data_IF_510616316130
#
_entry.id   IF_510616316130
#
_cell.length_a   1.000
_cell.length_b   1.000
_cell.length_c   1.000
_cell.angle_alpha   90.00
_cell.angle_beta   90.00
_cell.angle_gamma   90.00
#
_symmetry.space_group_name_H-M   'P 1'
#
loop_
_entity.id
_entity.type
_entity.pdbx_description
1 polymer ?
#
# COMPACT_ATOMS: atom_id res chain seq x y z
N UNK A 1 -25.57 29.33 72.66
CA UNK A 1 -26.02 28.38 71.83
C UNK A 1 -25.80 27.56 71.27
N UNK A 2 -25.50 26.00 71.51
CA UNK A 2 -26.91 25.18 71.00
C UNK A 2 -27.51 25.29 69.79
N UNK A 3 -27.11 23.87 68.71
CA UNK A 3 -27.17 22.28 69.45
C UNK A 3 -26.39 21.81 67.74
N UNK A 4 -25.51 20.43 67.51
CA UNK A 4 -25.21 19.08 68.38
C UNK A 4 -26.31 18.28 67.69
N UNK A 5 -25.08 17.46 67.50
CA UNK A 5 -25.78 15.63 67.22
C UNK A 5 -26.27 15.12 66.01
N UNK A 6 -26.16 14.11 65.36
CA UNK A 6 -26.03 12.71 65.09
C UNK A 6 -27.12 12.16 65.60
N UNK A 7 -27.22 11.05 64.50
CA UNK A 7 -26.33 10.23 63.51
C UNK A 7 -27.46 9.27 63.15
N UNK A 8 -26.96 8.31 61.83
CA UNK A 8 -27.79 7.56 61.72
C UNK A 8 -27.10 6.07 60.23
N UNK A 9 -26.79 4.79 60.69
CA UNK A 9 -25.92 4.22 59.82
C UNK A 9 -27.07 3.18 60.02
N UNK A 10 -27.47 2.26 58.81
CA UNK A 10 -27.61 0.69 58.08
C UNK A 10 -27.33 0.74 56.90
N UNK A 11 -26.05 0.12 56.91
CA UNK A 11 -25.95 -1.40 56.05
C UNK A 11 -26.27 -1.99 54.88
N UNK A 12 -25.82 -2.98 54.26
CA UNK A 12 -25.96 -3.81 53.32
C UNK A 12 -25.90 -4.53 52.23
N UNK A 13 -24.72 -5.04 52.13
CA UNK A 13 -24.19 -5.97 50.68
C UNK A 13 -23.76 -5.52 49.86
N UNK A 14 -22.58 -5.55 49.45
CA UNK A 14 -22.03 -6.67 49.16
C UNK A 14 -22.34 -7.46 47.53
N UNK A 15 -21.54 -7.57 46.55
CA UNK A 15 -20.35 -7.63 45.92
C UNK A 15 -19.94 -7.69 44.34
N UNK A 16 -19.19 -7.91 43.63
CA UNK A 16 -17.58 -8.04 43.99
C UNK A 16 -16.83 -7.79 42.75
N UNK A 17 -15.46 -7.30 42.55
CA UNK A 17 -14.50 -7.29 42.03
C UNK A 17 -14.47 -8.13 40.27
N UNK A 18 -13.99 -7.09 39.61
CA UNK A 18 -13.41 -7.78 38.30
C UNK A 18 -12.00 -6.98 38.26
N UNK A 19 -11.03 -6.96 38.84
CA UNK A 19 -9.67 -6.36 38.16
C UNK A 19 -9.20 -7.60 37.73
N UNK A 20 -8.37 -7.27 36.80
CA UNK A 20 -7.46 -7.88 35.95
C UNK A 20 -7.25 -7.97 34.77
N UNK A 21 -6.08 -7.71 34.39
CA UNK A 21 -5.55 -8.38 32.82
C UNK A 21 -6.09 -7.78 31.51
N UNK A 22 -5.27 -6.69 31.32
CA UNK A 22 -4.38 -6.71 30.00
C UNK A 22 -3.17 -6.01 29.65
N UNK A 23 -2.43 -5.75 30.66
CA UNK A 23 -1.10 -4.78 31.04
C UNK A 23 -0.16 -5.82 30.28
N UNK A 24 0.15 -6.55 29.24
CA UNK A 24 1.28 -7.71 28.68
C UNK A 24 1.28 -8.20 26.71
N UNK A 25 1.18 -7.37 25.84
CA UNK A 25 1.33 -7.27 24.88
C UNK A 25 2.02 -6.15 24.18
N UNK A 26 3.42 -5.64 25.01
CA UNK A 26 4.23 -4.84 24.07
C UNK A 26 5.82 -4.61 24.52
N UNK A 27 6.37 -6.05 24.42
CA UNK A 27 7.65 -6.31 24.82
C UNK A 27 8.03 -7.18 23.91
N UNK A 28 9.08 -6.84 22.74
CA UNK A 28 9.47 -8.05 21.93
C UNK A 28 9.59 -8.00 20.38
N UNK A 29 10.71 -7.30 20.19
CA UNK A 29 11.35 -7.21 18.87
C UNK A 29 12.92 -6.28 19.17
N UNK A 30 13.59 -6.61 20.08
CA UNK A 30 15.01 -5.53 19.64
C UNK A 30 16.10 -6.96 20.66
N UNK A 31 16.44 -7.84 20.37
CA UNK A 31 17.84 -8.76 20.90
C UNK A 31 18.15 -9.64 19.93
N UNK A 32 19.41 -9.44 19.22
CA UNK A 32 19.95 -10.84 18.22
C UNK A 32 20.79 -10.73 17.72
N UNK A 33 22.14 -9.83 17.99
CA UNK A 33 23.64 -10.14 17.39
C UNK A 33 24.77 -10.61 19.06
N UNK A 34 25.25 -11.32 18.68
CA UNK A 34 26.61 -11.50 19.41
C UNK A 34 26.90 -12.23 20.97
N UNK A 35 26.88 -13.36 20.60
CA UNK A 35 28.16 -14.12 20.99
C UNK A 35 28.65 -15.39 20.72
N UNK A 36 30.19 -15.48 20.57
CA UNK A 36 30.76 -16.80 19.92
C UNK A 36 31.67 -17.10 20.63
N UNK A 37 32.41 -18.27 21.05
CA UNK A 37 33.57 -18.85 20.77
C UNK A 37 33.63 -20.24 21.08
N UNK A 38 34.66 -20.90 20.71
CA UNK A 38 35.26 -22.21 20.51
C UNK A 38 34.39 -23.74 21.34
N UNK A 39 34.35 -24.54 20.31
CA UNK A 39 35.31 -25.84 20.62
C UNK A 39 35.08 -27.08 19.26
N UNK A 40 36.24 -27.35 18.99
CA UNK A 40 36.85 -28.64 17.57
C UNK A 40 36.03 -29.44 17.93
N UNK A 41 36.14 -30.35 16.86
CA UNK A 41 37.41 -31.16 16.12
C UNK A 41 37.02 -32.03 14.89
N UNK A 42 37.60 -31.95 14.08
CA UNK A 42 38.00 -33.18 13.14
C UNK A 42 37.58 -33.45 12.24
N UNK A 43 38.78 -33.57 11.18
CA UNK A 43 38.86 -34.18 10.08
C UNK A 43 37.95 -34.94 8.22
N UNK A 44 38.86 -34.71 7.44
CA UNK A 44 38.87 -35.29 6.48
C UNK A 44 37.53 -35.96 5.31
N UNK A 45 37.90 -35.53 4.13
CA UNK A 45 37.17 -36.11 2.68
C UNK A 45 37.32 -34.81 2.10
N UNK A 46 38.12 -35.21 1.02
CA UNK A 46 38.33 -34.63 -0.42
C UNK A 46 37.93 -34.91 -1.36
N UNK A 47 37.52 -34.25 -2.47
CA UNK A 47 37.86 -34.60 -3.55
C UNK A 47 37.44 -33.39 -4.62
N UNK A 48 38.52 -33.11 -5.58
CA UNK A 48 37.84 -32.86 -7.28
C UNK A 48 37.74 -31.47 -7.65
N UNK A 49 38.37 -30.71 -8.62
CA UNK A 49 37.97 -29.81 -9.23
C UNK A 49 37.66 -30.33 -10.40
N UNK A 50 36.84 -29.75 -11.42
CA UNK A 50 37.01 -30.01 -12.88
C UNK A 50 36.04 -29.36 -13.33
N UNK A 51 36.31 -28.18 -14.72
CA UNK A 51 35.58 -27.14 -15.59
C UNK A 51 35.01 -27.83 -16.79
N UNK A 52 33.79 -27.54 -17.39
CA UNK A 52 34.01 -27.28 -18.83
C UNK A 52 33.20 -25.38 -19.11
N UNK A 53 33.51 -25.46 -20.31
CA UNK A 53 32.83 -24.07 -21.08
C UNK A 53 32.35 -24.35 -22.54
N UNK A 54 31.26 -23.62 -23.10
CA UNK A 54 30.98 -23.20 -24.22
C UNK A 54 30.23 -24.11 -25.17
N UNK A 55 29.63 -23.04 -25.88
CA UNK A 55 28.41 -24.20 -27.10
C UNK A 55 28.72 -23.44 -28.44
N UNK A 56 28.03 -24.61 -29.18
CA UNK A 56 27.76 -23.73 -30.67
C UNK A 56 26.32 -23.93 -31.12
N UNK A 57 26.25 -23.19 -32.34
CA UNK A 57 24.98 -22.73 -32.88
C UNK A 57 24.50 -24.59 -33.73
N UNK A 58 22.94 -24.33 -34.59
CA UNK A 58 22.50 -24.34 -35.72
C UNK A 58 20.93 -24.34 -35.70
N UNK A 59 20.00 -23.08 -36.43
CA UNK A 59 20.44 -22.55 -37.87
C UNK A 59 19.58 -23.29 -38.91
N UNK A 60 18.15 -23.43 -39.24
CA UNK A 60 17.43 -23.91 -40.50
C UNK A 60 16.33 -23.13 -40.10
N UNK A 61 15.44 -22.94 -41.80
CA UNK A 61 14.71 -22.40 -42.06
C UNK A 61 13.62 -23.05 -43.29
N UNK A 62 12.08 -22.75 -43.29
CA UNK A 62 11.25 -23.07 -43.95
C UNK A 62 9.57 -22.01 -43.23
N UNK A 63 9.08 -21.18 -44.02
CA UNK A 63 8.69 -20.61 -44.72
C UNK A 63 7.46 -21.94 -45.76
N UNK A 64 6.23 -21.44 -45.99
CA UNK A 64 5.14 -21.25 -46.71
C UNK A 64 4.45 -20.76 -45.94
N UNK A 65 3.18 -19.13 -46.15
CA UNK A 65 2.41 -19.23 -47.44
C UNK A 65 1.14 -20.58 -47.01
N UNK A 66 -0.60 -19.73 -47.14
CA UNK A 66 -1.05 -18.44 -47.24
C UNK A 66 -2.28 -18.89 -47.16
N UNK A 67 -3.54 -17.78 -47.30
CA UNK A 67 -5.32 -17.92 -47.00
C UNK A 67 -6.04 -17.19 -46.27
N UNK A 68 -5.53 -16.23 -46.72
CA UNK A 68 -7.18 -14.82 -47.18
C UNK A 68 -9.03 -15.99 -46.14
N UNK A 69 -9.27 -14.70 -46.13
CA UNK A 69 -10.82 -15.04 -45.76
C UNK A 69 -11.59 -15.55 -45.00
N UNK A 70 -12.51 -15.31 -44.15
CA UNK A 70 -13.49 -13.83 -44.45
C UNK A 70 -14.66 -13.49 -43.02
N UNK A 71 -15.04 -12.48 -43.16
CA UNK A 71 -16.10 -11.91 -42.33
C UNK A 71 -17.58 -12.10 -42.40
N UNK A 72 -18.37 -12.48 -41.88
CA UNK A 72 -20.16 -12.24 -41.69
C UNK A 72 -20.35 -12.05 -40.11
N UNK A 73 -21.36 -11.43 -39.65
CA UNK A 73 -22.22 -10.62 -39.03
C UNK A 73 -23.16 -11.75 -38.65
N UNK A 74 -24.06 -11.33 -37.10
CA UNK A 74 -25.28 -12.45 -36.58
C UNK A 74 -25.78 -12.03 -35.34
N UNK A 75 -26.75 -11.26 -35.67
CA UNK A 75 -26.78 -10.80 -34.56
C UNK A 75 -28.27 -12.12 -34.10
N UNK A 76 -29.05 -12.65 -32.78
CA UNK A 76 -30.23 -13.60 -32.88
C UNK A 76 -30.46 -13.95 -31.42
N UNK A 77 -31.28 -13.53 -30.98
CA UNK A 77 -32.33 -13.48 -29.40
C UNK A 77 -33.34 -14.77 -29.64
N UNK A 78 -32.83 -15.85 -28.56
CA UNK A 78 -34.31 -16.58 -28.64
C UNK A 78 -34.11 -17.18 -26.75
N UNK A 79 -35.04 -17.61 -26.39
CA UNK A 79 -35.50 -17.62 -25.06
C UNK A 79 -36.49 -19.29 -25.18
N UNK A 80 -36.64 -20.06 -23.63
CA UNK A 80 -37.36 -20.79 -23.52
C UNK A 80 -36.74 -22.20 -24.41
N UNK A 81 -37.33 -23.35 -23.72
CA UNK A 81 -37.33 -24.23 -22.28
C UNK A 81 -37.52 -25.06 -21.86
N UNK A 82 -37.53 -25.33 -21.01
CA UNK A 82 -36.71 -27.16 -20.48
C UNK A 82 -37.82 -28.42 -21.09
N UNK A 83 -36.92 -29.39 -20.79
CA UNK A 83 -37.40 -30.95 -20.75
C UNK A 83 -36.74 -32.27 -20.59
N UNK A 84 -36.99 -32.15 -19.29
CA UNK A 84 -36.41 -33.86 -18.64
C UNK A 84 -36.72 -35.20 -19.86
N UNK A 85 -36.07 -35.76 -19.88
CA UNK A 85 -36.39 -37.38 -20.05
C UNK A 85 -35.05 -37.87 -19.90
N UNK A 86 -35.13 -39.43 -19.95
CA UNK A 86 -33.95 -40.67 -19.01
C UNK A 86 -34.04 -41.44 -19.76
N UNK A 87 -32.92 -42.19 -19.24
CA UNK A 87 -32.26 -43.77 -19.90
C UNK A 87 -31.75 -44.10 -21.39
N UNK A 88 -30.64 -44.44 -21.24
CA UNK A 88 -30.54 -45.81 -21.90
C UNK A 88 -29.16 -46.16 -21.90
N UNK A 89 -28.47 -47.44 -21.43
CA UNK A 89 -27.28 -48.16 -22.01
C UNK A 89 -26.49 -48.13 -23.11
N UNK A 90 -24.93 -48.35 -22.95
CA UNK A 90 -23.70 -48.65 -23.70
C UNK A 90 -22.66 -49.17 -23.08
N UNK A 91 -22.56 -50.22 -22.86
CA UNK A 91 -21.22 -50.59 -22.40
C UNK A 91 -20.22 -49.83 -23.63
N UNK A 92 -18.58 -49.18 -23.48
CA UNK A 92 -17.54 -49.76 -23.86
C UNK A 92 -16.35 -49.28 -23.39
N UNK A 93 -15.32 -50.40 -23.10
CA UNK A 93 -13.63 -49.64 -22.62
C UNK A 93 -12.64 -49.35 -23.26
N UNK A 94 -12.30 -48.37 -23.14
CA UNK A 94 -11.14 -47.56 -23.78
C UNK A 94 -10.21 -46.79 -23.52
N UNK A 95 -9.18 -47.32 -22.52
CA UNK A 95 -7.67 -46.67 -23.16
C UNK A 95 -7.60 -45.01 -22.40
N UNK A 96 -6.51 -45.24 -21.30
CA UNK A 96 -5.99 -43.79 -20.74
C UNK A 96 -5.19 -43.11 -21.63
N UNK A 97 -5.66 -41.89 -21.82
CA UNK A 97 -4.98 -41.25 -22.87
C UNK A 97 -4.61 -39.29 -21.87
N UNK A 98 -3.61 -38.71 -21.68
CA UNK A 98 -3.38 -37.53 -20.78
C UNK A 98 -3.86 -36.62 -21.38
N UNK A 99 -4.60 -35.64 -20.96
CA UNK A 99 -5.44 -34.79 -22.03
C UNK A 99 -4.01 -33.03 -21.44
N UNK A 100 -3.65 -32.74 -22.49
CA UNK A 100 -2.44 -31.51 -22.63
C UNK A 100 -3.32 -30.43 -22.15
N UNK A 101 -3.27 -29.68 -20.96
CA UNK A 101 -3.88 -28.32 -20.74
C UNK A 101 -3.48 -27.29 -21.59
N UNK A 102 -4.38 -26.49 -22.06
CA UNK A 102 -4.33 -25.77 -22.93
C UNK A 102 -3.87 -24.33 -22.78
N UNK A 103 -3.05 -23.68 -23.66
CA UNK A 103 -2.04 -22.37 -23.53
C UNK A 103 -2.87 -21.34 -23.13
N UNK A 104 -3.33 -20.46 -21.89
CA UNK A 104 -3.53 -19.02 -21.76
C UNK A 104 -2.49 -18.23 -22.41
N UNK A 105 -2.93 -17.67 -23.17
CA UNK A 105 -2.43 -16.69 -23.78
C UNK A 105 -2.75 -15.16 -22.95
N UNK A 106 -1.88 -14.44 -22.76
CA UNK A 106 -1.66 -13.24 -22.17
C UNK A 106 -2.50 -12.54 -23.04
N UNK A 107 -3.36 -11.81 -22.44
CA UNK A 107 -3.71 -10.39 -23.27
C UNK A 107 -4.35 -9.57 -22.19
N UNK A 108 -3.46 -8.47 -21.77
CA UNK A 108 -3.55 -6.96 -21.35
C UNK A 108 -2.90 -5.99 -22.06
N UNK A 109 -4.48 -5.63 -22.79
CA UNK A 109 -4.31 -4.64 -23.52
C UNK A 109 -4.56 -3.53 -22.75
N UNK A 110 -3.19 -2.68 -22.61
CA UNK A 110 -3.34 -1.25 -21.96
C UNK A 110 -3.95 -0.32 -22.38
N UNK A 111 -5.28 0.22 -21.90
CA UNK A 111 -5.27 1.53 -22.28
C UNK A 111 -5.16 2.51 -21.59
N UNK A 112 -4.17 3.62 -22.04
CA UNK A 112 -4.04 4.45 -21.57
C UNK A 112 -4.93 5.45 -21.39
N UNK A 113 -5.29 6.18 -20.29
CA UNK A 113 -6.49 6.61 -20.14
C UNK A 113 -5.39 8.41 -19.66
N UNK A 114 -5.45 9.25 -20.85
CA UNK A 114 -5.25 10.18 -20.43
C UNK A 114 -6.22 11.37 -20.04
N UNK A 115 -6.02 11.64 -18.46
CA UNK A 115 -6.69 12.22 -17.77
C UNK A 115 -5.84 13.56 -17.68
N UNK A 116 -6.24 14.60 -18.21
CA UNK A 116 -4.94 16.25 -18.31
C UNK A 116 -5.20 16.30 -17.19
N UNK A 117 -4.03 16.82 -16.56
CA UNK A 117 -4.02 17.71 -15.24
C UNK A 117 -4.66 18.85 -14.90
N UNK A 118 -6.41 19.28 -14.38
CA UNK A 118 -7.08 20.10 -14.26
C UNK A 118 -5.98 20.43 -12.52
N UNK A 119 -6.32 21.55 -12.12
CA UNK A 119 -6.31 22.12 -11.13
C UNK A 119 -7.54 21.60 -10.35
N UNK A 120 -8.18 21.15 -9.22
CA UNK A 120 -8.99 21.04 -9.07
C UNK A 120 -9.95 22.35 -8.31
N UNK A 121 -10.66 22.52 -9.37
CA UNK A 121 -11.67 24.12 -9.03
C UNK A 121 -12.51 23.61 -8.13
N UNK A 122 -12.11 23.63 -6.46
CA UNK A 122 -12.96 23.12 -5.16
C UNK A 122 -11.81 22.94 -4.24
N UNK A 123 -12.72 22.61 -3.03
CA UNK A 123 -11.97 22.78 -1.74
C UNK A 123 -11.52 21.05 -1.65
N UNK A 124 -10.33 20.81 -1.63
CA UNK A 124 -9.77 19.66 -1.29
C UNK A 124 -10.40 18.68 -0.19
N UNK A 125 -10.62 17.73 -0.49
CA UNK A 125 -10.97 16.51 0.82
C UNK A 125 -10.74 16.52 1.46
N UNK A 126 -9.05 16.38 1.30
CA UNK A 126 -7.78 16.15 2.59
C UNK A 126 -6.81 17.47 2.25
N UNK A 127 -6.54 18.09 3.37
CA UNK A 127 -5.56 18.99 3.59
C UNK A 127 -4.70 19.05 4.17
N UNK A 128 -3.14 18.79 4.29
CA UNK A 128 -2.44 18.49 5.26
C UNK A 128 -1.20 19.05 5.00
N UNK A 129 -1.04 20.33 6.19
CA UNK A 129 0.17 20.90 5.93
C UNK A 129 0.63 21.22 7.22
N UNK A 130 1.91 21.31 6.48
CA UNK A 130 3.60 21.08 7.44
C UNK A 130 2.96 20.29 8.72
N UNK A 131 2.68 19.13 8.53
CA UNK A 131 2.46 18.27 9.40
C UNK A 131 4.05 17.86 10.16
N UNK A 132 4.26 17.52 11.26
CA UNK A 132 5.00 17.05 11.87
C UNK A 132 4.34 16.26 12.83
N UNK A 133 5.16 15.23 13.46
CA UNK A 133 5.25 13.82 14.63
C UNK A 133 6.43 13.54 15.09
N UNK A 134 6.88 13.38 15.71
CA UNK A 134 7.95 13.06 16.78
C UNK A 134 7.67 12.09 18.15
N UNK A 135 7.71 11.19 18.02
CA UNK A 135 7.86 10.02 19.42
C UNK A 135 8.83 10.42 19.82
N UNK A 136 8.59 10.56 21.08
CA UNK A 136 9.38 10.69 22.61
C UNK A 136 10.37 8.77 22.95
N UNK A 137 11.41 8.93 22.77
CA UNK A 137 12.56 8.01 23.25
C UNK A 137 12.40 7.96 24.72
N UNK A 138 12.02 6.84 25.29
CA UNK A 138 12.24 6.80 26.96
C UNK A 138 13.15 5.77 27.34
N UNK A 139 13.53 5.93 27.98
CA UNK A 139 14.67 5.04 29.17
C UNK A 139 14.55 5.08 30.77
N UNK A 140 14.89 4.12 31.00
CA UNK A 140 14.69 3.67 32.47
C UNK A 140 13.37 2.50 33.31
N UNK A 141 14.10 1.44 34.05
CA UNK A 141 13.52 0.45 33.96
C UNK A 141 12.17 0.97 35.54
N UNK A 142 12.17 1.41 36.25
CA UNK A 142 11.58 2.17 37.23
C UNK A 142 10.97 3.26 36.71
N UNK A 143 11.69 4.24 36.31
CA UNK A 143 10.85 5.48 35.49
C UNK A 143 11.32 6.00 34.21
N UNK A 144 10.62 5.94 33.32
CA UNK A 144 10.54 6.30 32.06
C UNK A 144 10.88 7.67 31.69
N UNK A 145 12.23 8.03 31.82
CA UNK A 145 12.41 9.18 31.38
C UNK A 145 12.82 9.97 30.08
N UNK A 146 11.92 11.01 29.35
CA UNK A 146 12.33 11.21 28.24
C UNK A 146 13.85 11.42 27.52
N UNK A 147 14.61 10.27 27.12
CA UNK A 147 16.27 10.87 26.13
C UNK A 147 16.35 11.29 25.26
N UNK A 148 15.16 11.59 24.38
CA UNK A 148 15.41 12.10 22.91
C UNK A 148 14.20 11.81 22.15
N UNK A 149 13.85 12.14 20.81
CA UNK A 149 13.09 11.51 20.29
C UNK A 149 13.43 11.31 19.29
N UNK A 150 11.85 11.12 18.14
CA UNK A 150 12.58 10.30 16.75
C UNK A 150 11.14 11.27 15.96
N UNK A 151 12.20 12.05 14.97
CA UNK A 151 10.95 12.85 13.70
C UNK A 151 10.66 11.51 12.88
N UNK A 152 9.45 11.20 13.11
CA UNK A 152 8.79 10.29 11.99
C UNK A 152 8.22 10.43 10.63
N UNK A 153 7.61 12.20 10.99
CA UNK A 153 7.03 12.57 10.11
C UNK A 153 8.04 14.45 10.56
N UNK A 154 8.47 14.78 9.22
CA UNK A 154 8.95 16.30 9.43
C UNK A 154 8.53 17.00 8.56
N UNK A 155 7.91 17.64 8.80
CA UNK A 155 7.15 18.90 7.38
C UNK A 155 6.19 18.37 6.19
N UNK A 156 5.42 17.91 6.18
CA UNK A 156 4.69 16.93 5.05
C UNK A 156 3.55 17.94 5.05
N UNK A 157 3.55 18.18 3.84
CA UNK A 157 2.26 19.46 2.97
C UNK A 157 1.68 18.72 1.36
N UNK A 158 0.33 18.20 1.84
CA UNK A 158 -0.18 17.82 0.52
C UNK A 158 -1.33 17.82 0.88
N UNK A 159 -2.40 17.95 -0.56
CA UNK A 159 -4.07 17.53 -0.61
C UNK A 159 -4.05 16.50 -1.92
N UNK A 160 -5.29 16.08 -1.25
CA UNK A 160 -6.17 15.23 -2.01
C UNK A 160 -7.87 15.52 -2.82
N UNK A 161 -7.94 15.45 -3.24
CA UNK A 161 -9.38 16.29 -4.02
C UNK A 161 -10.73 14.76 -3.74
N UNK A 162 -11.47 15.37 -3.88
CA UNK A 162 -12.78 14.33 -3.69
C UNK A 162 -12.71 13.12 -5.31
N UNK A 163 -13.05 12.28 -4.90
CA UNK A 163 -12.47 10.75 -5.56
C UNK A 163 -10.75 10.90 -6.30
N UNK A 164 -10.50 11.38 -5.83
CA UNK A 164 -8.61 11.67 -5.74
C UNK A 164 -7.89 10.61 -5.26
N UNK A 165 -7.51 9.40 -6.07
CA UNK A 165 -5.78 8.48 -4.95
C UNK A 165 -5.24 8.97 -5.30
N UNK A 166 -4.44 9.42 -3.91
CA UNK A 166 -2.81 10.00 -3.40
C UNK A 166 -2.19 8.67 -3.41
N UNK A 167 -0.92 8.45 -3.94
CA UNK A 167 -0.48 7.06 -3.61
C UNK A 167 1.34 7.87 -2.73
N UNK A 168 1.14 7.07 -1.56
CA UNK A 168 2.12 7.67 -0.71
C UNK A 168 3.09 6.11 -0.42
N UNK A 169 4.11 6.68 -1.32
CA UNK A 169 5.52 5.60 -1.65
C UNK A 169 6.52 6.09 -0.80
N UNK A 170 7.55 4.96 -0.44
CA UNK A 170 9.34 4.80 0.12
C UNK A 170 9.20 3.78 0.47
N UNK A 171 10.39 4.13 1.13
CA UNK A 171 11.49 2.63 2.11
C UNK A 171 10.31 2.11 3.46
N UNK A 172 10.31 1.00 4.13
CA UNK A 172 9.91 0.81 5.10
C UNK A 172 10.48 1.87 6.18
N UNK A 173 9.84 2.62 7.27
CA UNK A 173 10.36 3.23 8.30
C UNK A 173 10.33 4.74 7.64
N UNK A 174 10.12 5.15 6.30
CA UNK A 174 10.03 6.44 6.02
C UNK A 174 8.65 7.61 6.65
N UNK A 175 8.07 7.34 7.46
CA UNK A 175 6.86 7.87 8.05
C UNK A 175 5.61 7.78 7.24
N UNK A 176 5.25 6.81 6.35
CA UNK A 176 3.89 6.80 5.54
C UNK A 176 2.86 6.31 6.23
N UNK A 177 2.93 5.16 7.04
CA UNK A 177 1.90 5.09 8.31
C UNK A 177 1.94 6.13 9.27
N UNK A 178 2.80 6.71 9.63
CA UNK A 178 2.38 7.27 10.40
C UNK A 178 1.84 8.80 10.13
N UNK A 179 1.85 9.51 8.80
CA UNK A 179 0.79 10.60 8.62
C UNK A 179 -0.37 9.61 8.23
N UNK A 180 -0.54 8.66 7.69
CA UNK A 180 -2.12 7.88 7.36
C UNK A 180 -2.55 7.97 8.81
N UNK A 181 -1.74 7.69 10.03
CA UNK A 181 -2.52 7.14 11.43
C UNK A 181 -3.05 8.67 11.91
N UNK A 182 -2.10 9.64 11.49
CA UNK A 182 -2.46 11.04 11.69
C UNK A 182 -3.65 11.80 11.09
N UNK A 183 -4.07 11.33 9.54
CA UNK A 183 -5.52 11.62 8.97
C UNK A 183 -6.32 11.19 9.37
N UNK A 184 -6.21 9.75 10.05
CA UNK A 184 -7.40 8.96 10.96
C UNK A 184 -7.88 9.45 12.23
N UNK A 185 -6.66 10.49 12.52
CA UNK A 185 -6.95 10.71 14.11
C UNK A 185 -6.81 9.80 15.24
N UNK A 186 -5.43 8.58 14.80
CA UNK A 186 -5.11 7.91 16.07
C UNK A 186 -3.52 7.91 16.63
N UNK A 187 -3.46 8.88 15.78
CA UNK A 187 -2.28 9.43 16.09
C UNK A 187 -1.80 11.03 16.12
N UNK A 188 -1.94 12.38 17.55
CA UNK A 188 -2.20 13.47 17.31
C UNK A 188 -0.71 13.86 16.66
N UNK A 189 -0.23 14.43 15.45
CA UNK A 189 0.35 15.60 15.50
C UNK A 189 0.99 16.25 16.59
N UNK A 190 2.72 16.53 16.42
CA UNK A 190 3.34 17.21 17.03
C UNK A 190 3.44 18.69 16.63
N UNK A 191 2.56 18.86 15.50
CA UNK A 191 2.77 20.15 14.66
C UNK A 191 2.11 19.93 13.54
N UNK A 192 1.96 21.37 12.61
CA UNK A 192 0.75 21.82 11.64
C UNK A 192 -0.54 20.95 11.65
N UNK A 193 -0.96 20.90 10.36
CA UNK A 193 -2.76 21.26 10.68
C UNK A 193 -3.30 19.93 9.45
N UNK A 194 -4.54 19.05 9.97
CA UNK A 194 -4.84 17.96 9.39
C UNK A 194 -6.38 18.72 8.82
N UNK A 195 -7.03 19.42 7.71
CA UNK A 195 -8.24 19.04 7.02
C UNK A 195 -8.98 17.94 6.58
N UNK A 196 -10.38 18.14 6.70
CA UNK A 196 -10.53 16.95 6.26
C UNK A 196 -12.69 17.86 5.77
N UNK A 197 -12.49 17.88 4.52
CA UNK A 197 -13.93 18.89 4.34
C UNK A 197 -14.06 19.74 5.31
N UNK A 198 -13.45 20.86 4.76
CA UNK A 198 -12.86 22.25 5.65
C UNK A 198 -12.84 21.88 7.25
N UNK A 199 -13.01 20.89 7.88
CA UNK A 199 -12.53 20.60 9.20
C UNK A 199 -11.68 20.35 9.85
N UNK A 200 -10.70 21.39 10.72
CA UNK A 200 -9.60 20.84 11.50
C UNK A 200 -9.98 20.09 12.67
N UNK A 201 -8.90 18.46 12.18
CA UNK A 201 -9.25 17.07 12.83
C UNK A 201 -8.55 17.54 14.56
N UNK A 202 -7.94 18.38 14.09
CA UNK A 202 -7.24 18.55 15.80
C UNK A 202 -7.96 19.31 16.80
N UNK A 203 -8.76 20.05 16.12
CA UNK A 203 -9.99 20.44 16.78
C UNK A 203 -11.03 19.85 17.72
N UNK A 204 -11.81 18.68 16.97
CA UNK A 204 -12.65 17.86 17.18
C UNK A 204 -12.32 17.05 18.49
N UNK A 205 -13.84 17.15 19.29
CA UNK A 205 -13.74 16.33 20.65
C UNK A 205 -14.85 16.29 20.22
N UNK A 206 -15.05 14.73 21.58
CA UNK A 206 -16.43 14.05 21.47
C UNK A 206 -17.27 13.61 20.50
N UNK A 207 -18.59 13.78 20.30
CA UNK A 207 -19.75 13.94 19.46
C UNK A 207 -19.31 14.22 17.72
N UNK A 208 -18.18 15.05 18.27
CA UNK A 208 -18.17 15.89 16.54
C UNK A 208 -17.31 14.89 15.91
N UNK A 209 -15.64 14.52 16.74
CA UNK A 209 -14.81 13.35 16.32
C UNK A 209 -15.21 12.12 15.97
N UNK A 210 -16.31 11.92 16.97
CA UNK A 210 -17.02 10.71 16.50
C UNK A 210 -17.96 10.80 15.69
N UNK A 211 -18.46 12.07 15.06
CA UNK A 211 -18.75 12.18 13.74
C UNK A 211 -17.87 11.80 12.47
N UNK A 212 -16.81 12.87 12.45
CA UNK A 212 -15.94 12.97 11.70
C UNK A 212 -14.96 11.34 11.27
N UNK A 213 -15.13 10.45 12.15
CA UNK A 213 -14.84 9.32 12.16
C UNK A 213 -15.71 8.25 11.31
N UNK A 214 -17.20 8.89 11.02
CA UNK A 214 -18.03 8.26 9.92
C UNK A 214 -17.42 8.40 8.30
N UNK A 215 -17.13 9.73 8.25
CA UNK A 215 -16.35 9.85 6.64
C UNK A 215 -15.33 9.24 6.64
N UNK A 216 -14.12 8.91 7.62
CA UNK A 216 -12.90 8.54 7.27
C UNK A 216 -12.29 6.98 8.26
N UNK A 217 -11.93 6.38 6.90
CA UNK A 217 -11.34 4.98 7.74
C UNK A 217 -9.98 4.21 7.32
N UNK A 218 -9.53 3.54 8.03
CA UNK A 218 -8.29 3.18 8.25
C UNK A 218 -8.05 1.63 7.65
N UNK A 219 -8.14 1.08 6.41
CA UNK A 219 -7.47 -0.36 6.40
C UNK A 219 -6.06 -0.45 6.59
N UNK A 220 -5.78 -1.42 7.56
CA UNK A 220 -4.29 -1.49 8.04
C UNK A 220 -3.83 -2.73 7.14
N UNK A 221 -2.61 -2.61 7.18
CA UNK A 221 -1.70 -3.55 6.73
C UNK A 221 -1.63 -5.25 7.50
N UNK A 222 -1.83 -5.23 8.27
CA UNK A 222 -2.17 -6.53 8.56
C UNK A 222 -3.84 -6.93 8.96
N UNK A 223 -4.35 -7.45 7.71
CA UNK A 223 -6.13 -7.65 7.74
C UNK A 223 -6.13 -8.83 8.56
N UNK A 224 -5.44 -10.12 9.24
CA UNK A 224 -5.62 -10.74 10.32
C UNK A 224 -5.56 -10.53 11.50
N UNK A 225 -4.77 -9.74 12.20
CA UNK A 225 -4.93 -8.72 13.45
C UNK A 225 -5.77 -7.86 13.48
N UNK A 226 -6.29 -7.16 12.37
CA UNK A 226 -7.85 -6.35 12.62
C UNK A 226 -8.60 -6.69 13.16
N UNK A 227 -9.07 -7.83 12.37
CA UNK A 227 -10.21 -9.14 12.18
C UNK A 227 -10.74 -9.99 13.42
N UNK A 228 -11.39 -9.77 14.69
CA UNK A 228 -11.58 -10.39 16.01
C UNK A 228 -11.99 -11.80 15.53
N UNK A 229 -10.98 -12.70 15.74
CA UNK A 229 -10.96 -14.27 15.12
C UNK A 229 -12.06 -15.12 16.04
N UNK A 230 -12.56 -14.16 16.95
CA UNK A 230 -13.82 -15.09 17.74
C UNK A 230 -15.13 -14.46 17.15
N UNK A 231 -15.31 -13.34 16.39
CA UNK A 231 -16.37 -12.20 15.60
C UNK A 231 -16.54 -13.18 14.77
N UNK A 232 -18.22 -13.56 14.42
CA UNK A 232 -18.21 -13.99 12.53
C UNK A 232 -18.76 -12.39 11.60
N UNK A 233 -17.48 -12.93 10.85
CA UNK A 233 -17.72 -11.98 9.53
C UNK A 233 -18.83 -10.91 9.49
N UNK A 234 -20.09 -11.04 9.61
CA UNK A 234 -21.06 -10.28 9.22
C UNK A 234 -21.42 -9.50 10.43
N UNK A 235 -21.08 -9.71 12.25
CA UNK A 235 -20.45 -9.18 12.81
C UNK A 235 -19.46 -7.96 13.19
N UNK A 236 -18.51 -8.70 12.66
CA UNK A 236 -17.11 -7.27 11.82
C UNK A 236 -17.76 -6.42 10.96
N UNK A 237 -18.18 -7.06 9.96
CA UNK A 237 -18.83 -5.72 8.62
C UNK A 237 -19.59 -4.97 9.43
N UNK A 238 -20.85 -5.65 10.52
CA UNK A 238 -21.53 -4.61 11.16
C UNK A 238 -20.93 -3.67 11.85
N UNK A 239 -20.35 -4.16 12.81
CA UNK A 239 -19.51 -3.77 13.98
C UNK A 239 -19.56 -2.08 13.83
N UNK A 240 -18.97 -1.37 13.09
CA UNK A 240 -19.04 0.04 12.65
C UNK A 240 -20.65 1.04 12.54
N UNK A 241 -21.65 -0.11 11.96
CA UNK A 241 -23.11 0.55 12.06
C UNK A 241 -23.51 0.23 13.27
N UNK A 242 -22.90 -0.52 14.42
CA UNK A 242 -23.17 -0.74 15.62
C UNK A 242 -22.96 0.06 16.54
N UNK A 243 -21.49 0.52 16.47
CA UNK A 243 -20.73 1.30 17.33
C UNK A 243 -21.59 3.00 17.08
N UNK A 244 -22.05 3.49 15.92
CA UNK A 244 -22.49 4.65 15.03
C UNK A 244 -23.87 4.52 15.25
N UNK A 245 -24.62 4.00 15.69
CA UNK A 245 -26.21 3.62 15.70
C UNK A 245 -26.86 3.52 14.47
N UNK A 246 -26.16 3.30 13.51
CA UNK A 246 -26.86 3.28 12.01
C UNK A 246 -27.52 2.29 11.58
N UNK A 247 -28.78 2.50 11.37
CA UNK A 247 -29.60 1.78 11.11
C UNK A 247 -30.39 0.54 11.78
N UNK A 248 -31.32 -0.32 11.81
CA UNK A 248 -31.86 -1.29 12.54
C UNK A 248 -30.91 -2.87 12.40
N UNK A 249 -31.38 -3.57 13.34
CA UNK A 249 -30.79 -5.23 13.30
C UNK A 249 -30.65 -5.89 12.00
N UNK A 250 -31.96 -5.45 11.25
CA UNK A 250 -32.60 -6.67 9.88
C UNK A 250 -31.82 -5.67 9.00
N UNK A 251 -31.64 -4.00 9.11
CA UNK A 251 -31.01 -3.27 8.07
C UNK A 251 -29.76 -3.64 7.77
N UNK A 252 -28.80 -3.53 9.06
CA UNK A 252 -27.54 -3.84 9.11
C UNK A 252 -26.96 -5.45 8.41
N UNK A 253 -28.26 -6.34 8.94
CA UNK A 253 -27.79 -7.62 8.34
C UNK A 253 -27.98 -7.96 6.59
N UNK A 254 -28.76 -6.88 6.43
CA UNK A 254 -28.83 -6.41 4.78
C UNK A 254 -28.18 -5.97 4.14
N UNK A 255 -27.07 -4.99 4.98
CA UNK A 255 -26.29 -3.84 4.26
C UNK A 255 -24.90 -4.86 4.30
N UNK A 256 -25.17 -5.43 5.29
CA UNK A 256 -23.89 -6.78 5.49
C UNK A 256 -23.83 -7.61 4.44
N UNK A 257 -25.13 -8.26 3.73
CA UNK A 257 -25.19 -8.93 2.84
C UNK A 257 -24.50 -8.29 1.16
N UNK A 258 -25.35 -6.99 0.83
CA UNK A 258 -24.90 -6.50 0.02
C UNK A 258 -23.29 -5.81 -0.04
N UNK A 259 -22.74 -5.42 1.25
CA UNK A 259 -20.96 -5.09 1.16
C UNK A 259 -20.39 -6.06 0.86
N UNK A 260 -20.66 -7.39 1.26
CA UNK A 260 -20.34 -8.81 0.91
C UNK A 260 -19.95 -9.12 -0.70
N UNK A 261 -21.19 -9.13 -1.20
CA UNK A 261 -21.35 -8.92 -2.76
C UNK A 261 -20.42 -8.01 -3.33
N UNK A 262 -20.74 -7.14 -2.82
CA UNK A 262 -19.57 -5.79 -3.97
C UNK A 262 -18.17 -6.01 -3.71
N UNK A 263 -17.69 -7.06 -2.26
CA UNK A 263 -16.16 -7.42 -2.54
C UNK A 263 -15.95 -8.54 -3.61
N UNK A 264 -16.85 -9.21 -3.88
CA UNK A 264 -16.70 -10.25 -4.36
C UNK A 264 -16.79 -11.87 -3.25
N UNK A 265 -17.88 -11.42 -2.26
CA UNK A 265 -17.97 -12.74 -1.39
C UNK A 265 -19.42 -13.16 -1.46
N UNK A 266 -19.67 -14.69 -1.24
CA UNK A 266 -21.55 -14.69 -0.91
C UNK A 266 -22.30 -14.27 0.44
N UNK A 267 -23.31 -13.29 0.48
CA UNK A 267 -24.26 -13.34 1.50
C UNK A 267 -23.90 -14.79 2.71
N UNK A 268 -23.75 -15.23 2.45
CA UNK A 268 -23.57 -16.68 3.62
C UNK A 268 -22.10 -16.41 4.58
N UNK A 269 -21.13 -15.74 3.92
CA UNK A 269 -19.79 -15.36 4.28
C UNK A 269 -20.28 -14.61 5.57
N UNK A 270 -21.41 -14.18 5.87
CA UNK A 270 -21.92 -13.63 6.91
C UNK A 270 -21.45 -14.69 8.26
N UNK A 271 -21.82 -15.75 8.34
CA UNK A 271 -22.17 -16.72 9.32
C UNK A 271 -20.91 -17.12 9.54
N UNK A 272 -19.51 -16.65 8.97
CA UNK A 272 -18.23 -17.82 9.19
C UNK A 272 -17.47 -16.52 9.79
N UNK A 273 -16.36 -17.31 10.46
CA UNK A 273 -15.10 -16.75 11.33
C UNK A 273 -14.45 -16.05 10.39
N UNK A 274 -13.17 -15.20 10.43
CA UNK A 274 -12.03 -14.87 10.07
C UNK A 274 -11.18 -16.35 9.33
N UNK A 275 -10.79 -16.70 10.26
CA UNK A 275 -9.81 -17.98 10.23
C UNK A 275 -10.14 -18.75 8.75
N UNK A 276 -11.42 -18.66 8.18
CA UNK A 276 -11.65 -20.05 7.59
C UNK A 276 -11.83 -19.11 6.15
N UNK A 277 -11.10 -18.22 5.65
CA UNK A 277 -10.87 -17.33 4.86
C UNK A 277 -9.41 -17.33 4.18
N UNK A 278 -8.89 -17.43 3.34
CA UNK A 278 -7.85 -16.75 2.34
C UNK A 278 -7.24 -15.78 2.71
N UNK A 279 -6.05 -15.32 3.11
CA UNK A 279 -5.54 -13.59 3.15
C UNK A 279 -6.33 -12.61 1.96
N UNK A 280 -6.66 -13.10 0.46
CA UNK A 280 -7.14 -12.21 -0.15
C UNK A 280 -8.91 -11.87 0.17
N UNK A 281 -9.48 -12.84 0.60
CA UNK A 281 -10.97 -13.07 1.08
C UNK A 281 -10.71 -12.49 2.46
N UNK A 282 -9.63 -12.43 3.42
CA UNK A 282 -9.75 -11.42 4.44
C UNK A 282 -9.57 -10.17 3.89
N UNK A 283 -8.89 -9.83 3.32
CA UNK A 283 -8.76 -8.31 2.82
C UNK A 283 -9.85 -8.02 2.10
N UNK A 284 -10.91 -8.76 1.56
CA UNK A 284 -12.19 -8.56 0.90
C UNK A 284 -13.22 -7.77 2.14
N UNK A 285 -12.75 -8.61 3.56
CA UNK A 285 -13.73 -8.62 4.76
C UNK A 285 -13.46 -7.23 4.94
N UNK A 286 -12.01 -6.56 4.99
CA UNK A 286 -11.12 -5.77 6.10
C UNK A 286 -12.17 -4.76 5.16
N UNK A 287 -12.11 -4.56 3.38
CA UNK A 287 -12.70 -3.31 2.57
C UNK A 287 -14.49 -3.06 2.60
N UNK A 288 -14.99 -4.19 2.81
CA UNK A 288 -16.23 -4.51 2.91
C UNK A 288 -16.82 -3.60 4.79
N UNK A 289 -16.17 -4.21 5.47
CA UNK A 289 -16.35 -2.98 7.04
C UNK A 289 -16.10 -2.04 6.79
N UNK A 290 -14.56 -1.14 6.09
CA UNK A 290 -14.58 0.00 5.97
C UNK A 290 -15.61 0.71 4.95
N UNK A 291 -16.68 -0.05 4.27
CA UNK A 291 -17.43 0.64 3.02
C UNK A 291 -18.99 0.80 4.17
N UNK A 292 -19.25 -0.21 5.43
CA UNK A 292 -19.99 -0.09 6.45
C UNK A 292 -20.59 1.00 6.48
N UNK A 293 -20.36 2.42 6.53
CA UNK A 293 -20.75 3.33 7.09
C UNK A 293 -20.93 4.64 5.92
N UNK A 294 -20.44 4.12 4.60
CA UNK A 294 -19.92 4.93 3.42
C UNK A 294 -19.02 5.83 3.19
N UNK A 295 -17.78 5.83 3.53
CA UNK A 295 -17.10 7.25 3.98
C UNK A 295 -16.43 7.99 2.80
N UNK A 296 -15.94 9.19 2.77
CA UNK A 296 -15.68 10.09 2.00
C UNK A 296 -14.11 9.45 1.51
N UNK A 297 -13.51 9.06 2.48
CA UNK A 297 -12.17 8.91 2.85
C UNK A 297 -11.36 7.49 3.40
N UNK A 298 -11.00 6.55 2.37
CA UNK A 298 -10.76 5.78 3.23
C UNK A 298 -8.96 6.06 2.73
N UNK A 299 -7.94 5.60 4.14
CA UNK A 299 -6.34 5.48 4.15
C UNK A 299 -6.66 3.96 4.17
N UNK A 300 -5.12 3.63 2.92
CA UNK A 300 -5.14 2.19 2.49
C UNK A 300 -3.34 1.72 3.18
N UNK A 301 -3.22 1.44 4.30
CA UNK A 301 -2.01 1.14 4.87
C UNK A 301 -1.64 0.17 4.96
N UNK A 302 -0.73 -0.11 3.35
CA UNK A 302 -0.23 -1.38 2.96
C UNK A 302 -1.07 -2.23 2.20
N UNK A 303 -1.86 -2.61 1.96
CA UNK A 303 -3.33 -2.90 1.74
C UNK A 303 -3.12 -4.59 0.90
N UNK A 304 -1.85 -4.64 0.48
CA UNK A 304 -1.27 -5.80 -0.72
C UNK A 304 0.15 -6.52 -0.15
N UNK A 305 0.76 -5.81 0.66
CA UNK A 305 1.94 -6.47 0.42
C UNK A 305 2.41 -7.65 1.53
N UNK A 306 1.39 -8.23 2.04
CA UNK A 306 1.27 -9.47 2.87
C UNK A 306 0.28 -10.44 1.85
N UNK A 307 0.09 -10.44 0.27
CA UNK A 307 -0.49 -11.24 -0.70
C UNK A 307 0.06 -11.30 -1.63
N UNK A 308 -0.32 -12.75 -2.44
CA UNK A 308 0.71 -13.28 -3.50
C UNK A 308 0.15 -12.30 -4.75
N UNK A 309 1.11 -12.23 -5.83
CA UNK A 309 0.73 -11.01 -7.03
C UNK A 309 -0.42 -11.10 -7.78
N UNK A 310 -0.73 -12.28 -7.94
CA UNK A 310 -1.92 -12.50 -8.76
C UNK A 310 -3.40 -12.21 -8.20
N UNK A 311 -3.55 -12.12 -6.14
CA UNK A 311 -4.46 -11.55 -5.51
C UNK A 311 -3.88 -10.38 -5.00
N UNK A 312 -2.51 -9.65 -5.42
CA UNK A 312 -2.86 -8.56 -5.59
C UNK A 312 -3.60 -7.76 -6.34
N UNK A 313 -3.01 -8.22 -7.59
CA UNK A 313 -4.10 -7.56 -8.84
C UNK A 313 -5.39 -7.54 -8.53
N UNK A 314 -6.57 -8.93 -8.14
CA UNK A 314 -7.61 -8.66 -7.43
C UNK A 314 -8.01 -7.65 -7.02
N UNK A 315 -7.37 -7.55 -5.45
CA UNK A 315 -7.23 -6.49 -4.66
C UNK A 315 -7.39 -5.06 -4.73
N UNK A 316 -6.53 -4.54 -6.29
CA UNK A 316 -6.31 -3.35 -6.60
C UNK A 316 -7.18 -3.15 -7.58
N UNK A 317 -8.03 -4.19 -8.70
CA UNK A 317 -8.73 -4.30 -9.33
C UNK A 317 -10.27 -3.55 -8.54
N UNK A 318 -10.29 -4.57 -7.66
CA UNK A 318 -11.42 -4.33 -6.06
C UNK A 318 -11.52 -2.86 -6.09
N UNK A 319 -10.75 -2.33 -5.27
CA UNK A 319 -10.19 -0.85 -4.74
C UNK A 319 -10.44 -0.20 -6.04
N UNK A 320 -10.25 -0.51 -7.10
CA UNK A 320 -10.39 0.72 -8.19
C UNK A 320 -12.09 0.73 -8.84
N UNK A 321 -12.66 -0.33 -8.60
CA UNK A 321 -13.76 -0.41 -8.94
C UNK A 321 -15.21 0.02 -7.63
N UNK A 322 -14.59 0.00 -6.85
CA UNK A 322 -15.00 0.63 -5.12
C UNK A 322 -15.00 2.14 -5.31
N UNK A 323 -13.96 2.64 -5.95
CA UNK A 323 -13.40 4.28 -5.89
C UNK A 323 -14.48 4.25 -7.08
N UNK A 324 -14.80 4.02 -8.45
CA UNK A 324 -15.69 4.36 -8.94
C UNK A 324 -17.38 4.36 -8.96
N UNK A 325 -17.11 3.55 -8.12
CA UNK A 325 -19.16 3.53 -7.87
C UNK A 325 -19.30 3.91 -6.32
N UNK A 326 -18.30 4.64 -5.46
CA UNK A 326 -18.80 5.02 -4.75
C UNK A 326 -18.15 6.58 -4.17
N UNK A 327 -17.51 6.47 -5.12
CA UNK A 327 -17.18 8.06 -5.63
C UNK A 327 -15.87 8.29 -4.67
N UNK A 328 -15.17 7.14 -4.04
CA UNK A 328 -13.89 6.99 -2.71
C UNK A 328 -13.30 7.98 -2.80
N UNK A 329 -12.33 8.94 -2.11
CA UNK A 329 -11.39 9.44 -2.12
C UNK A 329 -10.03 7.86 -1.42
N UNK A 330 -9.01 8.12 -1.35
CA UNK A 330 -8.01 6.95 -1.14
C UNK A 330 -6.75 7.89 -0.68
N UNK A 331 -6.36 7.65 0.16
CA UNK A 331 -4.85 7.76 0.46
C UNK A 331 -4.15 6.37 0.75
N UNK A 332 -3.38 5.94 -0.38
CA UNK A 332 -2.77 4.32 -0.71
C UNK A 332 -1.37 4.47 -0.45
N UNK A 333 -1.04 3.90 0.59
CA UNK A 333 -0.06 3.41 1.45
C UNK A 333 0.76 2.54 0.98
N UNK A 334 1.84 2.62 0.13
CA UNK A 334 3.20 1.19 0.08
C UNK A 334 4.37 1.29 -0.06
N UNK A 335 5.46 0.40 -0.25
CA UNK A 335 6.71 0.26 -0.51
C UNK A 335 7.27 -0.06 -1.94
N UNK A 336 5.70 -0.54 -2.79
CA UNK A 336 6.00 -0.95 -3.95
C UNK A 336 5.63 0.23 -5.22
N UNK A 337 6.14 0.71 -5.96
CA UNK A 337 5.58 2.13 -6.31
C UNK A 337 4.83 1.19 -7.69
N UNK A 338 4.98 -0.04 -8.34
CA UNK A 338 4.34 -0.31 -8.91
C UNK A 338 2.76 -0.35 -9.20
N UNK A 339 2.95 -1.27 -7.82
CA UNK A 339 1.25 -0.82 -7.38
C UNK A 339 0.70 0.48 -7.02
N UNK A 340 1.60 1.27 -6.64
CA UNK A 340 1.34 2.47 -6.18
C UNK A 340 0.78 3.39 -7.56
N UNK A 341 1.25 3.04 -8.83
CA UNK A 341 0.96 3.79 -10.02
C UNK A 341 -0.17 3.35 -10.69
N UNK A 342 -0.57 1.48 -10.07
CA UNK A 342 -1.84 0.99 -11.05
C UNK A 342 -3.09 2.02 -10.36
N UNK A 343 -3.28 2.26 -9.06
CA UNK A 343 -4.23 2.90 -8.85
C UNK A 343 -4.25 4.54 -7.98
N UNK A 344 -3.32 4.90 -8.52
CA UNK A 344 -3.05 6.47 -7.78
C UNK A 344 -3.35 7.06 -9.02
N UNK A 345 -3.76 8.28 -9.14
CA UNK A 345 -3.99 9.67 -10.19
C UNK A 345 -2.31 10.38 -10.12
N UNK A 346 -2.15 10.80 -8.19
CA UNK A 346 -1.01 11.38 -8.29
C UNK A 346 -0.21 10.66 -6.65
N UNK A 347 0.99 10.68 -6.94
CA UNK A 347 1.91 10.35 -5.96
C UNK A 347 2.96 11.31 -4.90
N UNK A 348 2.91 10.75 -3.93
CA UNK A 348 4.11 11.45 -3.22
C UNK A 348 4.76 10.49 -2.73
N UNK A 349 6.26 10.89 -2.99
CA UNK A 349 7.67 10.01 -2.60
C UNK A 349 8.03 10.57 -1.23
N UNK A 350 8.07 9.47 -0.30
CA UNK A 350 8.61 9.93 0.96
C UNK A 350 10.05 9.31 1.62
N UNK A 351 10.94 10.07 1.98
CA UNK A 351 12.13 9.67 2.91
C UNK A 351 12.37 10.21 3.60
N UNK A 352 12.62 9.33 5.13
CA UNK A 352 13.14 10.17 6.53
C UNK A 352 11.95 10.78 6.94
N UNK A 353 10.56 10.51 6.41
CA UNK A 353 9.52 11.67 7.12
C UNK A 353 9.07 12.84 6.21
N UNK A 354 10.40 13.05 5.03
CA UNK A 354 9.69 14.57 4.31
C UNK A 354 9.47 13.99 2.97
N UNK A 355 8.71 14.62 2.56
CA UNK A 355 7.94 14.32 1.06
C UNK A 355 9.59 14.96 0.09
N UNK A 356 9.62 14.34 -0.70
CA UNK A 356 11.06 14.56 -1.23
C UNK A 356 10.61 15.00 -3.09
N UNK A 357 9.44 13.94 -3.30
CA UNK A 357 8.97 14.10 -4.28
C UNK A 357 7.56 14.40 -4.67
N UNK A 358 6.48 14.43 -5.45
CA UNK A 358 5.17 14.97 -5.87
C UNK A 358 4.70 15.15 -7.08
N UNK A 359 3.84 14.18 -7.78
CA UNK A 359 3.10 14.78 -9.22
C UNK A 359 2.42 13.76 -9.51
N UNK A 360 1.52 14.09 -10.72
CA UNK A 360 0.60 13.05 -11.35
C UNK A 360 1.93 11.79 -11.79
N UNK A 361 0.85 10.38 -11.22
CA UNK A 361 1.50 9.07 -10.86
C UNK A 361 2.40 8.67 -12.50
N UNK A 362 1.45 9.36 -13.58
CA UNK A 362 2.42 8.65 -14.68
C UNK A 362 3.85 9.34 -14.72
N UNK A 363 3.86 10.32 -14.21
CA UNK A 363 4.99 11.65 -14.99
C UNK A 363 6.18 11.18 -13.29
N UNK A 364 6.08 10.84 -12.20
CA UNK A 364 6.59 10.52 -11.29
C UNK A 364 7.56 9.20 -11.42
N UNK A 365 7.00 8.16 -12.55
CA UNK A 365 7.28 6.79 -12.49
C UNK A 365 7.65 7.26 -14.06
N UNK A 366 7.65 7.72 -15.02
CA UNK A 366 8.23 7.98 -16.19
C UNK A 366 9.72 8.80 -16.12
N UNK A 367 9.54 10.00 -15.71
CA UNK A 367 10.42 10.91 -15.61
C UNK A 367 11.10 11.75 -14.10
N UNK A 368 11.14 10.38 -12.77
CA UNK A 368 11.52 10.83 -11.68
C UNK A 368 12.84 11.52 -12.02
N UNK A 369 12.50 12.94 -10.73
CA UNK A 369 13.14 14.18 -11.04
C UNK A 369 14.44 13.64 -9.73
N UNK A 370 13.79 12.95 -8.43
CA UNK A 370 14.55 13.02 -7.53
C UNK A 370 15.58 11.91 -7.32
N UNK A 371 16.92 11.29 -7.38
CA UNK A 371 17.71 10.29 -7.14
C UNK A 371 16.90 9.08 -6.38
N UNK A 372 16.56 9.34 -5.41
CA UNK A 372 15.89 8.45 -4.42
C UNK A 372 14.61 7.69 -5.12
N UNK A 373 13.76 8.61 -6.06
CA UNK A 373 12.48 7.81 -6.39
C UNK A 373 12.97 7.51 -8.24
N UNK A 374 13.91 7.53 -8.68
CA UNK A 374 15.06 6.55 -9.26
C UNK A 374 15.26 5.37 -8.99
N UNK A 375 15.79 5.28 -7.73
CA UNK A 375 16.16 4.05 -7.21
C UNK A 375 15.40 3.24 -7.09
N UNK A 376 14.19 4.04 -6.73
CA UNK A 376 12.93 3.04 -6.06
C UNK A 376 12.43 2.05 -7.74
N UNK A 377 12.40 3.08 -8.49
CA UNK A 377 11.50 2.62 -9.56
C UNK A 377 13.05 1.22 -10.27
N UNK A 378 14.21 1.70 -10.53
CA UNK A 378 14.76 0.84 -11.01
C UNK A 378 15.31 -0.47 -10.23
N UNK A 379 14.76 -0.39 -8.93
CA UNK A 379 14.46 -1.60 -8.21
C UNK A 379 13.53 -2.82 -8.54
N UNK A 380 12.48 -2.04 -9.00
CA UNK A 380 11.39 -3.23 -9.65
C UNK A 380 11.94 -4.01 -10.73
N UNK A 381 11.53 -5.14 -10.52
CA UNK A 381 11.93 -6.33 -11.68
C UNK A 381 11.21 -6.22 -13.06
N UNK A 382 11.86 -6.02 -14.13
CA UNK A 382 11.28 -6.02 -15.31
C UNK A 382 11.05 -7.60 -15.70
N UNK A 383 9.43 -7.97 -15.77
CA UNK A 383 9.19 -8.91 -16.08
C UNK A 383 9.34 -9.73 -17.09
N UNK A 384 10.09 -8.97 -18.06
CA UNK A 384 10.55 -9.56 -19.60
C UNK A 384 12.51 -10.56 -19.22
N UNK A 385 12.51 -12.04 -19.03
CA UNK A 385 13.97 -12.30 -19.24
C UNK A 385 14.74 -12.03 -19.96
N UNK A 386 14.44 -11.42 -21.27
CA UNK A 386 15.36 -11.33 -22.54
C UNK A 386 15.38 -9.75 -22.45
N UNK A 387 14.80 -8.62 -21.90
CA UNK A 387 15.20 -7.29 -21.65
C UNK A 387 16.42 -7.21 -20.39
N UNK A 388 17.55 -7.31 -21.41
CA UNK A 388 18.88 -7.22 -20.55
C UNK A 388 18.79 -6.53 -19.16
N UNK A 389 19.50 -7.19 -18.35
CA UNK A 389 19.94 -6.66 -16.98
C UNK A 389 20.77 -5.17 -17.43
N UNK A 390 20.27 -4.37 -17.39
CA UNK A 390 21.00 -3.18 -17.77
C UNK A 390 19.86 -1.42 -17.55
N UNK A 391 20.10 -1.85 -16.39
CA UNK A 391 20.75 -0.19 -15.70
C UNK A 391 20.65 -0.36 -14.23
N UNK A 392 21.71 0.08 -13.56
CA UNK A 392 22.15 0.12 -12.30
C UNK A 392 21.83 1.29 -11.18
N UNK A 393 20.99 1.34 -10.42
CA UNK A 393 21.20 2.33 -9.41
C UNK A 393 20.22 1.71 -8.10
N UNK A 394 20.45 0.72 -7.33
CA UNK A 394 20.53 0.24 -6.45
C UNK A 394 20.66 1.40 -5.29
N UNK A 395 19.71 1.39 -4.42
CA UNK A 395 19.92 2.36 -3.71
C UNK A 395 20.61 1.53 -2.40
N UNK A 396 22.03 2.01 -2.37
CA UNK A 396 22.91 1.73 -1.80
C UNK A 396 23.27 2.15 -0.32
N UNK A 397 24.02 1.12 0.52
CA UNK A 397 24.24 1.58 1.73
C UNK A 397 22.75 1.49 2.72
N UNK A 398 22.88 1.09 4.35
CA UNK A 398 21.65 1.05 5.41
C UNK A 398 20.51 2.29 5.57
N UNK A 399 19.30 2.35 5.33
CA UNK A 399 18.42 3.91 5.62
C UNK A 399 19.22 4.14 7.18
N UNK A 400 19.36 5.46 7.15
CA UNK A 400 20.13 6.45 8.29
C UNK A 400 18.85 6.18 9.11
N UNK A 401 19.43 6.57 10.38
CA UNK A 401 18.31 6.34 12.13
C UNK A 401 17.50 7.65 11.80
N UNK A 402 15.93 7.65 11.92
CA UNK A 402 15.41 8.64 12.46
C UNK A 402 15.33 9.47 13.57
N UNK A 403 15.68 8.70 14.40
CA UNK A 403 16.72 9.65 15.64
C UNK A 403 17.92 10.69 15.05
N UNK A 404 18.55 10.68 14.62
CA UNK A 404 19.36 11.46 14.32
C UNK A 404 19.89 11.60 12.39
N UNK A 405 18.46 12.13 11.88
CA UNK A 405 18.77 11.93 10.05
C UNK A 405 19.84 13.07 9.55
N UNK A 406 20.38 12.85 8.83
CA UNK A 406 21.07 13.41 7.54
C UNK A 406 20.71 14.80 8.01
N UNK A 407 21.72 15.64 8.09
CA UNK A 407 21.57 16.81 8.01
C UNK A 407 21.21 17.67 6.52
N UNK A 408 20.85 18.84 6.11
CA UNK A 408 20.53 18.89 5.08
C UNK A 408 19.91 18.21 3.78
N UNK A 409 19.75 17.84 2.80
CA UNK A 409 19.68 16.67 2.15
C UNK A 409 19.19 15.37 2.56
N UNK A 410 18.61 15.01 3.35
CA UNK A 410 18.29 13.79 4.55
C UNK A 410 18.76 12.62 3.39
N UNK A 411 19.02 12.56 2.03
CA UNK A 411 19.08 11.47 1.46
C UNK A 411 20.44 11.69 0.96
N UNK A 412 21.60 12.89 1.33
CA UNK A 412 22.67 12.38 0.73
C UNK A 412 23.44 11.74 1.11
N UNK A 413 23.25 10.87 1.89
CA UNK A 413 24.33 9.62 2.46
C UNK A 413 24.16 8.37 1.41
N UNK A 414 22.93 8.70 0.84
CA UNK A 414 23.13 7.40 -0.40
C UNK A 414 22.48 7.94 -1.45
N UNK A 415 22.73 9.23 -1.66
CA UNK A 415 22.85 9.54 -3.59
C UNK A 415 23.94 10.01 -4.14
N UNK A 416 23.74 8.85 -5.07
CA UNK A 416 25.14 9.22 -5.95
C UNK A 416 25.57 10.59 -6.87
N UNK A 417 24.35 11.70 -6.45
CA UNK A 417 24.79 12.76 -6.79
C UNK A 417 24.50 13.67 -5.59
N UNK A 418 25.22 13.47 -4.58
CA UNK A 418 25.29 14.10 -2.99
C UNK A 418 26.65 14.97 -3.53
N UNK A 419 26.70 16.18 -3.49
CA UNK A 419 27.43 17.34 -3.45
C UNK A 419 27.47 17.93 -1.71
N UNK A 420 28.63 18.71 -1.67
CA UNK A 420 28.83 20.03 -0.37
C UNK A 420 27.72 20.58 0.37
N UNK A 421 26.94 21.25 -0.56
CA UNK A 421 25.69 21.59 -0.30
C UNK A 421 24.54 20.86 0.09
N UNK A 422 24.71 19.81 -0.55
CA UNK A 422 23.38 18.32 -0.05
C UNK A 422 23.68 17.97 1.94
N UNK A 423 25.00 18.38 2.33
CA UNK A 423 25.25 18.48 3.65
C UNK A 423 24.81 19.07 4.55
N UNK A 424 24.66 20.53 4.32
CA UNK A 424 24.65 21.97 4.80
C UNK A 424 23.11 22.73 4.61
N UNK A 425 22.33 22.32 3.32
CA UNK A 425 21.33 23.01 2.65
C UNK A 425 20.38 21.72 2.56
N UNK A 426 18.96 22.30 3.14
CA UNK A 426 17.48 20.75 2.73
C UNK A 426 17.22 21.76 1.39
N UNK A 427 16.65 20.98 1.05
CA UNK A 427 16.28 21.36 -0.56
C UNK A 427 14.67 21.85 -0.86
N UNK A 428 14.53 22.88 -1.19
CA UNK A 428 13.28 23.45 -1.17
C UNK A 428 12.10 22.23 -2.00
N UNK A 429 11.40 22.23 -2.28
CA UNK A 429 10.20 21.58 -3.16
C UNK A 429 9.52 22.38 -4.31
N UNK A 430 10.42 22.37 -5.26
CA UNK A 430 10.95 23.44 -6.66
C UNK A 430 9.84 22.41 -7.63
N UNK A 431 9.03 23.08 -8.62
CA UNK A 431 7.89 22.85 -9.78
C UNK A 431 8.80 22.27 -10.56
N UNK A 432 8.71 21.17 -11.36
CA UNK A 432 9.44 20.74 -12.76
C UNK A 432 8.05 20.47 -13.81
N UNK A 433 7.14 21.25 -13.93
CA UNK A 433 5.62 21.15 -15.10
C UNK A 433 4.56 19.98 -14.33
N UNK A 434 3.37 20.33 -14.96
CA UNK A 434 2.03 19.53 -14.39
C UNK A 434 1.80 19.24 -12.73
N UNK A 435 2.15 20.30 -12.41
CA UNK A 435 2.44 19.99 -10.70
C UNK A 435 3.13 19.11 -10.05
N UNK A 436 4.09 18.78 -10.81
CA UNK A 436 5.49 17.72 -10.86
C UNK A 436 6.03 18.72 -9.93
N UNK A 437 6.76 18.01 -8.61
CA UNK A 437 7.61 18.87 -7.78
C UNK A 437 8.59 18.06 -7.07
N UNK A 438 10.11 18.32 -6.72
CA UNK A 438 10.88 17.72 -5.91
C UNK A 438 11.85 18.51 -5.38
N UNK A 439 12.36 18.35 -3.64
CA UNK A 439 13.12 18.58 -2.89
C UNK A 439 14.32 17.95 -3.67
N UNK A 440 14.82 18.42 -4.68
CA UNK A 440 16.53 18.10 -4.66
C UNK A 440 17.15 19.61 -5.40
N UNK A 441 18.59 19.15 -4.98
CA UNK A 441 19.55 20.45 -5.22
C UNK A 441 19.93 20.16 -6.64
N UNK A 442 20.42 18.83 -7.15
CA UNK A 442 20.48 18.36 -8.74
C UNK A 442 19.63 17.20 -8.79
N UNK A 443 18.44 17.78 -9.34
CA UNK A 443 17.33 17.08 -9.73
C UNK A 443 17.76 16.53 -10.79
N UNK A 444 17.43 14.98 -11.42
CA UNK A 444 17.28 14.15 -12.67
C UNK A 444 16.37 15.53 -14.02
N UNK A 445 17.87 15.40 -15.13
CA UNK A 445 17.08 15.89 -16.54
C UNK A 445 15.89 15.24 -17.09
N UNK A 446 15.41 16.00 -17.79
CA UNK A 446 14.25 14.95 -18.71
C UNK A 446 15.03 13.52 -19.79
N UNK A 447 14.46 12.37 -19.44
CA UNK A 447 15.08 11.55 -20.60
C UNK A 447 14.57 11.56 -21.63
N UNK A 448 14.98 12.83 -22.13
CA UNK A 448 14.30 13.16 -23.70
C UNK A 448 15.45 13.99 -24.22
N UNK A 449 15.32 13.77 -25.54
CA UNK A 449 16.31 14.72 -26.22
C UNK A 449 17.81 15.06 -25.81
N UNK A 450 19.00 14.21 -25.44
CA UNK A 450 20.41 14.57 -25.73
C UNK A 450 21.33 13.34 -26.60
N UNK A 451 20.29 12.93 -28.04
CA UNK A 451 21.18 12.05 -28.83
C UNK A 451 22.26 13.41 -29.07
N UNK A 452 23.56 14.09 -28.40
CA UNK A 452 24.45 14.68 -29.46
C UNK A 452 24.67 14.02 -30.35
N UNK A 453 24.97 14.53 -31.38
CA UNK A 453 25.70 13.92 -32.98
C UNK A 453 27.26 13.43 -32.51
N UNK A 454 27.42 12.27 -32.46
CA UNK A 454 28.33 11.31 -32.33
C UNK A 454 28.80 11.13 -34.15
N UNK A 455 28.83 12.32 -34.54
CA UNK A 455 29.83 12.83 -35.81
C UNK A 455 30.74 11.54 -36.24
N UNK A 456 30.95 10.83 -37.16
CA UNK A 456 31.85 9.80 -37.29
C UNK A 456 33.65 10.33 -37.19
N UNK A 457 34.29 9.98 -36.86
CA UNK A 457 35.55 10.06 -37.25
C UNK A 457 36.30 9.69 -38.19
N UNK A 458 36.41 10.62 -39.10
CA UNK A 458 37.44 9.85 -40.36
C UNK A 458 38.19 9.10 -40.16
N UNK A 459 38.35 7.92 -40.81
CA UNK A 459 39.50 7.36 -40.61
C UNK A 459 40.70 7.66 -41.01
N UNK A 460 41.97 8.10 -40.41
CA UNK A 460 42.90 8.22 -41.10
C UNK A 460 43.39 6.79 -41.74
N UNK A 461 43.50 7.18 -43.59
CA UNK A 461 44.18 6.06 -43.80
C UNK A 461 44.89 6.51 -44.78
N UNK A 462 46.75 6.26 -43.82
CA UNK A 462 47.80 6.61 -44.71
C UNK A 462 48.96 6.05 -44.04
N UNK A 463 49.72 4.97 -44.81
CA UNK A 463 51.20 4.40 -44.14
C UNK A 463 50.57 2.63 -44.86
#
# INVERSE_FOLDING_TARGET
>A
MTKGRSAGTTEGRDAATVVGRNAAIAAGCIAGVAEGRDAGTGRDGAMAMGPNVAAVCEVGAAVTEAGDTEAVTGHGTGVLEDHDADVTQGDDAGAVGGRAVGAVRPVVSVRENGAVGQEVVGEPLLRVEHLVKDFPVTAGAVLRRKVGAVSAVADVSFSVGAGETFGLVGESGSGKTTVGRCIVGLETPSGGSVRIGGAELMSLRGKALRQRRQDTHLVFQDTYSSLDPRMRVGAIVAEPMVIHGVGTRAGRAARVRELLGEVGLPGAAAQRYPHEFSGGQRQRIALARALALEPKLIVADEPVSALDVSIQAQILNLMSDLRRRHGLTYVFISHDLSVVRYLSTRIGVMYLGKLVETGPAAQVYRSPRHPYTRGLIDTVPVADPWAGRGRAAVITGELPSARTPPSGCRFRTRCPLAQEICAHEEPLMRVFGDGHRAACHFPLAESGAAAAECTPREKDVRG
#
